data_IF_498485914451
#
_entry.id   IF_498485914451
#
_cell.length_a   1.000
_cell.length_b   1.000
_cell.length_c   1.000
_cell.angle_alpha   90.00
_cell.angle_beta   90.00
_cell.angle_gamma   90.00
#
_symmetry.space_group_name_H-M   'P 1'
#
loop_
_entity.id
_entity.type
_entity.pdbx_description
1 polymer ?
#
# COMPACT_ATOMS: atom_id res chain seq x y z
N UNK A 1 7.57 9.85 44.73
CA UNK A 1 6.22 8.78 44.03
C UNK A 1 6.34 8.68 42.45
N UNK A 2 6.83 7.33 42.10
CA UNK A 2 7.01 7.08 40.84
C UNK A 2 6.26 6.93 40.16
N UNK A 3 5.69 7.62 39.16
CA UNK A 3 4.82 7.87 37.82
C UNK A 3 5.53 6.35 37.21
N UNK A 4 4.95 5.40 36.97
CA UNK A 4 4.89 3.92 36.49
C UNK A 4 4.78 4.35 35.07
N UNK A 5 5.75 4.57 33.89
CA UNK A 5 5.33 4.37 32.44
C UNK A 5 4.72 3.26 32.48
N UNK A 6 3.38 3.17 31.67
CA UNK A 6 2.21 2.68 31.04
C UNK A 6 3.48 2.46 30.13
N UNK A 7 4.14 1.21 30.01
CA UNK A 7 4.81 0.78 28.25
C UNK A 7 3.55 0.08 27.88
N UNK A 8 2.46 0.59 27.44
CA UNK A 8 1.96 -0.22 26.61
C UNK A 8 2.42 -0.28 25.25
N UNK A 9 2.53 -1.39 25.34
CA UNK A 9 3.33 -1.99 23.48
C UNK A 9 2.13 -2.10 23.34
N UNK A 10 2.62 -0.62 21.63
CA UNK A 10 1.34 -0.82 21.04
C UNK A 10 1.29 -2.31 19.99
N UNK A 11 0.08 -2.56 20.15
CA UNK A 11 -0.35 -4.17 19.45
C UNK A 11 -0.80 -4.01 17.92
N UNK A 12 0.39 -4.42 17.38
CA UNK A 12 0.27 -4.28 15.95
C UNK A 12 -1.05 -5.03 15.40
N UNK A 13 -1.64 -4.19 14.70
CA UNK A 13 -3.18 -4.01 14.45
C UNK A 13 -3.18 -4.46 13.27
N UNK A 14 -4.13 -6.24 13.08
CA UNK A 14 -4.69 -6.06 11.44
C UNK A 14 -5.80 -5.93 10.97
N UNK A 15 -5.10 -4.84 9.81
CA UNK A 15 -7.01 -4.09 9.21
C UNK A 15 -7.24 -5.06 8.18
N UNK A 16 -8.20 -5.49 8.10
CA UNK A 16 -9.17 -6.54 7.37
C UNK A 16 -10.15 -5.87 6.62
N UNK A 17 -9.84 -5.29 5.30
CA UNK A 17 -10.94 -4.77 4.34
C UNK A 17 -11.34 -5.70 3.27
N UNK A 18 -12.89 -5.72 3.46
CA UNK A 18 -13.43 -7.11 3.28
C UNK A 18 -14.82 -5.93 1.90
N UNK A 19 -15.38 -6.43 0.94
CA UNK A 19 -16.37 -6.49 -0.18
C UNK A 19 -17.02 -7.31 -0.12
N UNK A 20 -18.14 -7.01 0.81
CA UNK A 20 -19.72 -7.97 0.79
C UNK A 20 -20.47 -8.16 -0.56
N UNK A 21 -19.90 -8.98 -1.58
CA UNK A 21 -20.74 -8.74 -2.54
C UNK A 21 -21.99 -8.61 -2.94
N UNK A 22 -22.58 -9.75 -1.95
CA UNK A 22 -24.10 -9.66 -2.03
C UNK A 22 -24.52 -8.34 -1.50
N UNK A 23 -23.95 -7.71 -0.91
CA UNK A 23 -24.80 -6.68 0.41
C UNK A 23 -24.30 -5.07 -0.70
N UNK A 24 -22.95 -5.48 -1.38
CA UNK A 24 -22.23 -4.35 -2.17
C UNK A 24 -21.86 -3.56 -1.13
N UNK A 25 -21.31 -3.69 -0.27
CA UNK A 25 -20.90 -2.99 0.98
C UNK A 25 -19.32 -3.57 1.52
N UNK A 26 -18.66 -2.41 1.56
CA UNK A 26 -17.10 -2.23 1.81
C UNK A 26 -17.50 -2.19 3.36
N UNK A 27 -16.00 -3.31 4.57
CA UNK A 27 -16.12 -3.04 5.45
C UNK A 27 -14.67 -3.38 6.22
N UNK A 28 -14.34 -2.80 7.22
CA UNK A 28 -12.94 -2.48 7.60
C UNK A 28 -13.02 -2.82 9.05
N UNK A 29 -12.51 -4.66 9.41
CA UNK A 29 -12.47 -5.07 10.82
C UNK A 29 -11.07 -4.70 11.17
N UNK A 30 -10.68 -4.83 12.38
CA UNK A 30 -9.65 -4.64 13.12
C UNK A 30 -9.63 -6.21 13.93
N UNK A 31 -8.14 -6.50 14.02
CA UNK A 31 -8.12 -7.90 14.24
C UNK A 31 -6.64 -7.43 14.93
N UNK A 32 -6.92 -8.47 16.15
CA UNK A 32 -5.88 -8.33 17.11
C UNK A 32 -5.34 -9.51 17.10
N UNK A 33 -4.29 -9.63 16.85
CA UNK A 33 -3.28 -11.07 17.13
C UNK A 33 -3.54 -12.06 18.30
N UNK A 34 -4.09 -11.29 19.38
CA UNK A 34 -4.34 -12.06 20.45
C UNK A 34 -6.43 -12.40 20.62
N UNK A 35 -6.94 -11.78 19.58
CA UNK A 35 -8.42 -11.63 19.54
C UNK A 35 -9.01 -12.64 18.67
N UNK A 36 -9.98 -13.37 19.04
CA UNK A 36 -10.36 -14.46 18.21
C UNK A 36 -11.75 -14.08 17.03
N UNK A 37 -12.13 -12.81 17.13
CA UNK A 37 -13.09 -12.43 16.10
C UNK A 37 -12.33 -11.00 15.83
N UNK A 38 -12.77 -10.44 14.49
CA UNK A 38 -12.63 -9.28 14.18
C UNK A 38 -13.99 -7.93 14.41
N UNK A 39 -13.19 -6.94 15.21
CA UNK A 39 -14.29 -5.92 15.22
C UNK A 39 -14.38 -5.05 13.87
N UNK A 40 -15.40 -4.99 13.99
CA UNK A 40 -15.71 -3.55 12.72
C UNK A 40 -15.46 -2.17 13.23
N UNK A 41 -14.71 -1.01 12.40
CA UNK A 41 -14.70 -0.12 12.96
C UNK A 41 -14.48 1.01 12.14
N UNK A 42 -14.88 0.86 11.06
CA UNK A 42 -15.20 1.83 10.48
C UNK A 42 -16.50 1.15 9.05
N UNK A 43 -17.52 1.55 8.96
CA UNK A 43 -18.70 1.75 7.90
C UNK A 43 -18.10 2.89 6.82
N UNK A 44 -18.01 2.26 5.76
CA UNK A 44 -17.80 2.93 4.70
C UNK A 44 -19.02 3.87 4.09
N UNK A 45 -18.61 5.32 3.25
CA UNK A 45 -19.73 6.44 3.18
C UNK A 45 -20.84 5.92 1.86
N UNK A 46 -20.35 5.33 1.40
CA UNK A 46 -21.12 4.53 0.18
C UNK A 46 -21.27 3.76 -0.06
N UNK A 47 -22.27 2.55 -0.94
CA UNK A 47 -22.47 1.22 -1.13
C UNK A 47 -21.02 1.15 -1.88
N UNK A 48 -20.82 0.38 -2.83
CA UNK A 48 -20.30 -0.03 -3.67
C UNK A 48 -18.82 -1.09 -3.03
N UNK A 49 -17.41 -1.37 -3.68
CA UNK A 49 -16.08 -1.75 -3.54
C UNK A 49 -15.64 -0.72 -3.27
N UNK A 50 -14.13 -0.49 -2.28
CA UNK A 50 -13.27 0.62 -2.12
C UNK A 50 -11.73 -0.60 -2.40
N UNK A 51 -11.02 -0.04 -2.72
CA UNK A 51 -9.39 0.00 -2.48
C UNK A 51 -8.79 0.72 -1.26
N UNK A 52 -8.02 -0.06 -0.51
CA UNK A 52 -7.06 1.01 0.01
C UNK A 52 -5.66 0.82 -0.97
N UNK A 53 -5.50 2.28 -1.25
CA UNK A 53 -4.42 2.11 -2.24
C UNK A 53 -3.17 2.50 -1.37
N UNK A 54 -3.25 3.33 -0.08
CA UNK A 54 -1.83 2.97 0.85
C UNK A 54 -2.04 3.53 2.35
N UNK A 55 -1.29 3.82 3.31
CA UNK A 55 -1.46 3.96 4.59
C UNK A 55 0.02 5.34 4.47
N UNK A 56 -0.03 6.03 5.67
CA UNK A 56 0.83 7.04 5.84
C UNK A 56 0.39 7.76 7.20
N UNK A 57 1.15 7.40 8.20
CA UNK A 57 1.15 7.96 9.62
C UNK A 57 -0.22 7.22 10.35
N UNK A 58 -0.53 6.29 10.20
CA UNK A 58 -2.05 5.36 10.62
C UNK A 58 -3.23 6.20 10.14
N UNK A 59 -2.84 7.00 8.97
CA UNK A 59 -4.07 7.73 7.84
C UNK A 59 -3.84 6.52 7.04
N UNK A 60 -5.48 6.24 6.60
CA UNK A 60 -5.44 5.71 5.37
C UNK A 60 -6.04 6.19 4.13
N UNK A 61 -5.89 5.99 2.56
CA UNK A 61 -6.15 6.23 1.87
C UNK A 61 -7.33 5.21 0.92
N UNK A 62 -8.86 5.39 0.68
CA UNK A 62 -9.83 4.65 0.20
C UNK A 62 -9.84 5.50 -1.22
N UNK A 63 -10.26 4.58 -2.26
CA UNK A 63 -11.08 5.20 -3.62
C UNK A 63 -11.61 3.81 -3.74
N UNK A 64 -12.94 4.47 -4.13
CA UNK A 64 -14.03 3.55 -4.79
C UNK A 64 -13.69 2.88 -6.06
N UNK A 65 -13.77 1.83 -6.34
CA UNK A 65 -13.64 1.14 -7.77
C UNK A 65 -14.45 1.19 -8.30
N UNK A 66 -14.24 1.73 -9.53
CA UNK A 66 -14.97 1.65 -10.63
C UNK A 66 -15.11 3.20 -11.56
N UNK A 67 -16.24 3.64 -11.94
CA UNK A 67 -16.06 4.92 -12.85
C UNK A 67 -16.57 6.12 -11.27
N UNK A 68 -16.74 5.69 -10.30
CA UNK A 68 -17.73 7.02 -9.75
C UNK A 68 -16.43 7.27 -9.12
N UNK A 69 -15.31 8.41 -9.52
CA UNK A 69 -14.29 8.83 -8.70
C UNK A 69 -14.38 9.61 -7.10
N UNK A 70 -14.71 8.52 -6.19
CA UNK A 70 -14.95 8.81 -5.01
C UNK A 70 -13.44 8.43 -4.13
N UNK A 71 -13.24 9.36 -3.47
CA UNK A 71 -12.16 9.04 -2.11
C UNK A 71 -12.29 9.80 -0.99
N UNK A 72 -11.74 8.92 0.23
CA UNK A 72 -11.52 9.57 1.22
C UNK A 72 -10.35 8.78 2.47
N UNK A 73 -9.93 9.71 3.26
CA UNK A 73 -9.30 9.75 4.22
C UNK A 73 -9.72 9.19 5.58
N UNK A 74 -9.26 8.19 6.55
CA UNK A 74 -9.65 7.72 7.26
C UNK A 74 -8.78 7.44 8.49
N UNK A 75 -8.69 7.75 9.66
CA UNK A 75 -8.08 7.30 10.60
C UNK A 75 -8.98 6.67 11.52
N UNK A 76 -8.88 4.98 11.19
CA UNK A 76 -9.61 4.15 11.77
C UNK A 76 -9.82 3.97 13.69
N UNK A 77 -9.06 4.67 14.09
CA UNK A 77 -9.05 5.03 15.61
C UNK A 77 -9.53 6.30 15.61
N UNK A 78 -10.01 6.94 15.01
CA UNK A 78 -10.57 8.96 15.04
C UNK A 78 -11.86 9.02 14.29
N UNK A 79 -12.56 9.90 14.42
CA UNK A 79 -13.08 10.33 13.72
C UNK A 79 -13.92 9.69 12.61
N UNK A 80 -14.95 10.83 11.89
CA UNK A 80 -15.23 10.70 10.71
C UNK A 80 -14.41 10.59 9.68
N UNK A 81 -14.69 9.65 8.48
CA UNK A 81 -13.80 9.70 7.30
C UNK A 81 -13.93 11.20 6.28
N UNK A 82 -12.81 11.88 6.07
CA UNK A 82 -12.75 12.66 4.96
C UNK A 82 -12.60 12.81 4.00
N UNK A 83 -14.21 12.87 3.65
CA UNK A 83 -14.31 12.92 2.27
C UNK A 83 -13.45 13.79 1.73
N UNK A 84 -13.19 13.15 0.22
CA UNK A 84 -11.75 13.80 -0.65
C UNK A 84 -12.58 14.71 -1.35
N UNK A 85 -12.31 15.86 -1.91
CA UNK A 85 -13.22 16.95 -3.29
C UNK A 85 -13.48 15.68 -4.56
N UNK A 86 -14.58 15.81 -5.68
CA UNK A 86 -14.42 15.25 -6.66
C UNK A 86 -13.82 16.20 -7.10
N UNK A 87 -12.64 15.40 -8.46
CA UNK A 87 -11.84 16.49 -9.66
C UNK A 87 -12.74 16.69 -10.34
N UNK A 88 -11.98 17.59 -10.97
CA UNK A 88 -12.76 18.35 -12.48
C UNK A 88 -12.58 17.69 -13.98
N UNK A 89 -11.46 16.94 -13.34
CA UNK A 89 -10.53 16.69 -14.43
C UNK A 89 -11.40 15.01 -14.58
N UNK A 90 -11.87 14.77 -15.57
CA UNK A 90 -12.45 13.21 -15.53
C UNK A 90 -11.04 12.30 -16.59
N UNK A 91 -10.56 11.65 -16.01
CA UNK A 91 -9.97 10.29 -16.52
C UNK A 91 -10.60 9.27 -17.51
N UNK A 92 -9.86 9.07 -18.44
CA UNK A 92 -9.82 8.63 -19.48
C UNK A 92 -11.10 6.85 -19.00
N UNK A 93 -9.65 6.24 -18.21
CA UNK A 93 -9.57 5.04 -17.45
C UNK A 93 -9.34 5.24 -16.23
N UNK A 94 -10.34 5.98 -15.35
CA UNK A 94 -10.32 6.19 -14.00
C UNK A 94 -9.82 4.78 -13.08
N UNK A 95 -10.21 3.02 -13.36
CA UNK A 95 -9.73 2.38 -12.88
C UNK A 95 -8.52 2.23 -12.65
N UNK A 96 -7.97 2.55 -13.42
CA UNK A 96 -6.50 2.45 -13.63
C UNK A 96 -5.76 3.75 -13.02
N UNK A 97 -6.18 4.46 -12.41
CA UNK A 97 -5.63 5.77 -11.74
C UNK A 97 -5.03 5.35 -10.79
N UNK A 98 -4.16 6.19 -9.70
CA UNK A 98 -3.41 6.07 -8.74
C UNK A 98 -3.45 7.02 -7.81
N UNK A 99 -3.86 6.95 -6.61
CA UNK A 99 -3.54 7.85 -5.50
C UNK A 99 -2.62 7.47 -4.86
N UNK A 100 -2.48 8.18 -3.76
CA UNK A 100 -1.98 8.26 -2.55
C UNK A 100 -1.47 9.26 -1.80
N UNK A 101 -1.51 9.09 -0.20
CA UNK A 101 -1.51 9.87 0.65
C UNK A 101 -0.05 9.85 1.25
N UNK A 102 0.23 10.65 1.28
CA UNK A 102 1.47 11.14 1.94
C UNK A 102 2.10 12.46 3.35
N UNK A 103 2.74 12.41 3.78
CA UNK A 103 3.22 14.16 4.49
C UNK A 103 4.22 14.58 4.27
N UNK A 104 3.93 16.49 3.47
CA UNK A 104 4.95 17.33 3.55
C UNK A 104 4.77 17.78 4.71
N UNK A 105 6.43 17.41 5.10
CA UNK A 105 7.46 17.74 6.33
C UNK A 105 7.61 19.15 6.22
N UNK A 106 7.65 20.02 5.05
CA UNK A 106 7.80 21.72 4.96
C UNK A 106 6.76 22.27 5.62
N UNK A 107 5.31 21.43 5.16
CA UNK A 107 4.00 22.13 5.31
C UNK A 107 3.47 21.60 6.75
N UNK A 108 3.84 20.32 7.06
CA UNK A 108 3.45 20.23 8.26
C UNK A 108 1.91 19.33 7.53
N UNK A 109 1.61 18.88 6.51
CA UNK A 109 -0.31 18.59 6.08
C UNK A 109 0.31 17.94 5.04
N UNK A 110 -0.66 16.91 5.48
CA UNK A 110 -1.26 15.77 4.33
C UNK A 110 -1.49 16.12 3.10
N UNK A 111 -1.19 15.51 2.30
CA UNK A 111 -1.80 15.48 0.55
C UNK A 111 -1.49 14.31 -0.20
N UNK A 112 -2.73 14.27 -0.86
CA UNK A 112 -2.78 13.04 -1.66
C UNK A 112 -2.62 13.56 -3.09
N UNK A 113 -1.94 12.80 -3.83
CA UNK A 113 -1.79 12.92 -4.89
C UNK A 113 -2.41 12.04 -5.99
N UNK A 114 -2.81 12.88 -7.06
CA UNK A 114 -3.74 11.47 -8.36
C UNK A 114 -2.84 11.71 -9.54
N UNK A 115 -2.74 10.59 -9.49
CA UNK A 115 -2.16 10.10 -11.17
C UNK A 115 -3.35 9.32 -11.99
N UNK A 116 -3.47 10.05 -13.20
CA UNK A 116 -4.65 10.02 -14.11
C UNK A 116 -4.09 9.81 -15.55
N UNK A 117 -4.75 9.67 -16.52
CA UNK A 117 -4.81 9.11 -17.55
C UNK A 117 -5.51 9.62 -18.70
N UNK A 118 -5.22 10.60 -19.24
CA UNK A 118 -6.07 11.72 -20.38
C UNK A 118 -6.21 10.78 -21.65
N UNK A 119 -5.13 10.64 -22.35
CA UNK A 119 -5.48 9.93 -24.02
C UNK A 119 -4.17 8.69 -23.90
N UNK A 120 -4.36 8.10 -25.02
CA UNK A 120 -3.58 6.49 -25.49
C UNK A 120 -2.91 7.56 -26.98
N UNK A 121 -1.85 7.79 -26.91
CA UNK A 121 -0.98 8.27 -28.28
C UNK A 121 -0.62 7.06 -28.57
N UNK A 122 -1.49 6.91 -29.97
CA UNK A 122 -1.41 5.84 -30.74
C UNK A 122 0.07 5.55 -31.63
N UNK A 123 0.43 6.90 -31.83
CA UNK A 123 1.91 6.69 -32.58
C UNK A 123 3.18 6.59 -31.76
N UNK A 124 3.41 6.87 -30.81
CA UNK A 124 4.02 6.21 -29.71
C UNK A 124 3.97 5.26 -28.63
N UNK A 125 2.90 4.81 -29.34
CA UNK A 125 2.11 3.59 -28.41
C UNK A 125 2.20 3.66 -26.62
N UNK A 126 2.16 5.26 -26.41
CA UNK A 126 2.61 5.46 -24.63
C UNK A 126 0.85 6.12 -24.27
N UNK A 127 0.79 6.01 -22.91
CA UNK A 127 0.13 7.09 -22.11
C UNK A 127 0.17 8.43 -21.87
N UNK A 128 -0.73 9.03 -22.16
CA UNK A 128 -0.27 10.39 -22.05
C UNK A 128 -1.23 10.60 -20.57
N UNK A 129 -0.02 10.93 -19.04
CA UNK A 129 -0.46 10.91 -18.26
C UNK A 129 -0.89 12.44 -17.31
N UNK A 130 -1.79 12.86 -16.51
CA UNK A 130 -1.81 13.92 -15.78
C UNK A 130 -1.80 13.71 -14.23
N UNK A 131 -1.44 14.48 -13.50
CA UNK A 131 -1.13 14.39 -11.76
C UNK A 131 -1.83 15.89 -11.24
N UNK A 132 -2.19 15.66 -10.48
CA UNK A 132 -3.22 16.24 -9.31
C UNK A 132 -2.88 16.37 -7.92
N UNK A 133 -2.80 17.05 -7.35
CA UNK A 133 -2.62 17.45 -5.55
C UNK A 133 -3.90 18.21 -4.88
N UNK A 134 -4.05 17.28 -3.93
CA UNK A 134 -5.14 17.84 -2.52
C UNK A 134 -4.62 17.74 -1.43
N UNK A 135 -4.29 19.37 -0.86
CA UNK A 135 -4.00 19.45 0.48
C UNK A 135 -4.89 19.68 0.86
N UNK A 136 -4.54 18.73 2.51
CA UNK A 136 -6.17 18.35 3.57
C UNK A 136 -5.92 19.47 4.18
N UNK A 137 -6.93 20.15 4.56
CA UNK A 137 -7.28 21.28 5.33
C UNK A 137 -7.11 22.79 4.76
N UNK A 138 -6.75 22.67 3.71
CA UNK A 138 -6.00 23.97 2.99
C UNK A 138 -6.84 24.39 1.19
N UNK A 139 -6.57 23.94 0.48
CA UNK A 139 -7.34 23.38 -0.47
C UNK A 139 -9.03 22.83 -0.32
N UNK A 140 -9.48 23.54 -1.38
CA UNK A 140 -10.90 23.01 -1.29
C UNK A 140 -11.52 22.34 -2.55
N UNK A 141 -10.18 22.01 -3.63
CA UNK A 141 -10.18 21.45 -4.36
C UNK A 141 -9.19 20.65 -5.37
N UNK A 142 -9.33 19.44 -6.16
CA UNK A 142 -7.60 19.36 -6.43
C UNK A 142 -6.87 20.36 -7.40
N UNK A 143 -5.22 20.21 -7.44
CA UNK A 143 -4.73 21.28 -7.92
C UNK A 143 -3.99 20.42 -9.40
N UNK A 144 -4.07 20.44 -10.50
CA UNK A 144 -3.38 19.75 -11.60
C UNK A 144 -1.85 20.35 -11.10
N UNK A 145 -0.62 19.60 -11.22
CA UNK A 145 0.96 19.88 -11.51
C UNK A 145 1.46 19.55 -12.72
N UNK A 146 1.96 19.90 -13.39
CA UNK A 146 2.71 20.25 -14.76
C UNK A 146 3.76 18.90 -14.61
N UNK A 147 4.09 18.82 -13.58
CA UNK A 147 5.18 17.13 -13.61
C UNK A 147 4.34 15.94 -13.45
N UNK A 148 4.63 15.28 -14.56
CA UNK A 148 3.80 14.03 -14.52
C UNK A 148 4.78 12.70 -14.51
N UNK A 149 4.50 11.00 -14.05
CA UNK A 149 5.48 10.22 -14.20
C UNK A 149 5.57 10.19 -15.48
N UNK A 150 6.77 9.34 -16.32
CA UNK A 150 7.09 9.23 -17.37
C UNK A 150 6.16 7.77 -17.69
N UNK A 151 5.61 7.15 -16.87
CA UNK A 151 5.38 5.52 -16.81
C UNK A 151 3.77 5.55 -16.34
N UNK A 152 2.96 4.43 -16.74
CA UNK A 152 1.43 4.26 -15.83
C UNK A 152 2.52 3.84 -14.68
N UNK A 153 1.73 3.92 -13.15
CA UNK A 153 1.85 3.33 -12.20
C UNK A 153 1.31 2.27 -12.30
N UNK A 154 1.87 1.34 -11.11
CA UNK A 154 1.04 -0.27 -10.96
C UNK A 154 1.40 -0.51 -9.87
N UNK A 155 0.44 -1.83 -9.05
CA UNK A 155 -0.01 -1.80 -7.93
C UNK A 155 -0.63 -0.71 -6.90
N UNK A 156 -0.24 -0.82 -5.43
CA UNK A 156 -0.68 0.31 -4.51
C UNK A 156 0.55 0.80 -4.18
N UNK A 157 0.83 2.16 -3.74
CA UNK A 157 1.50 3.09 -3.15
C UNK A 157 2.23 2.81 -1.79
N UNK A 158 3.25 2.63 -1.64
CA UNK A 158 3.70 2.39 -0.48
C UNK A 158 4.73 3.91 0.13
N UNK A 159 4.03 4.70 1.45
CA UNK A 159 5.01 5.63 2.12
C UNK A 159 6.13 5.38 2.95
N UNK A 160 7.11 5.52 2.43
CA UNK A 160 8.41 4.57 3.27
C UNK A 160 9.19 6.06 2.64
N UNK A 161 10.53 6.46 3.72
CA UNK A 161 11.68 7.35 3.18
C UNK A 161 11.20 8.61 2.93
N UNK A 162 9.92 9.33 3.68
CA UNK A 162 9.55 10.46 3.14
C UNK A 162 8.82 10.54 1.91
N UNK A 163 8.91 9.81 1.47
CA UNK A 163 8.22 9.31 -0.09
C UNK A 163 7.51 8.64 -0.34
N UNK A 164 6.36 8.74 -1.70
CA UNK A 164 5.45 7.62 -1.80
C UNK A 164 6.15 6.55 -3.48
N UNK A 165 5.73 5.92 -3.40
CA UNK A 165 6.60 4.81 -3.90
C UNK A 165 5.64 3.59 -4.97
N UNK A 166 5.84 3.76 -6.23
CA UNK A 166 4.86 2.60 -6.71
C UNK A 166 5.97 2.25 -7.84
N UNK A 167 5.68 0.51 -8.18
CA UNK A 167 6.04 -0.04 -9.57
C UNK A 167 5.80 0.37 -11.20
N UNK A 168 6.54 0.33 -11.97
CA UNK A 168 5.99 0.42 -13.50
C UNK A 168 5.21 -0.24 -14.18
N UNK A 169 4.22 0.01 -14.52
CA UNK A 169 3.13 -1.41 -15.52
C UNK A 169 4.30 -1.66 -16.37
N UNK A 170 4.83 -2.76 -15.90
CA UNK A 170 5.03 -3.76 -17.45
C UNK A 170 5.03 -3.89 -18.53
N UNK A 171 3.41 -3.77 -18.88
CA UNK A 171 2.31 -3.74 -19.72
C UNK A 171 2.71 -2.49 -20.77
N UNK A 172 3.12 -1.82 -20.24
CA UNK A 172 3.28 -0.55 -21.12
C UNK A 172 4.78 0.67 -20.91
N UNK A 173 5.42 -0.90 -20.69
CA UNK A 173 7.03 -0.05 -21.00
C UNK A 173 7.88 -0.60 -21.84
N UNK A 174 8.69 -0.27 -22.29
CA UNK A 174 10.01 -0.49 -22.99
C UNK A 174 10.68 -1.12 -22.18
N UNK A 175 11.71 -2.36 -22.68
CA UNK A 175 12.23 -3.13 -21.62
C UNK A 175 13.27 -2.66 -20.77
N UNK A 176 14.00 -1.17 -21.58
CA UNK A 176 15.00 -0.84 -20.44
C UNK A 176 14.47 -0.13 -19.05
N UNK A 177 13.29 0.28 -18.92
CA UNK A 177 12.91 1.14 -17.89
C UNK A 177 11.67 0.46 -17.09
N UNK A 178 11.30 -1.43 -17.33
CA UNK A 178 10.72 -2.35 -16.23
C UNK A 178 11.34 -3.20 -15.49
N UNK A 179 12.64 -1.93 -14.87
CA UNK A 179 13.25 -2.18 -13.74
C UNK A 179 13.52 -0.80 -12.59
N UNK A 180 12.23 0.02 -12.62
CA UNK A 180 11.98 1.14 -12.21
C UNK A 180 11.24 1.20 -10.89
N UNK A 181 11.49 1.87 -10.12
CA UNK A 181 10.37 2.42 -8.93
C UNK A 181 10.32 3.73 -9.22
N UNK A 182 9.09 4.45 -8.89
CA UNK A 182 8.20 5.73 -9.76
C UNK A 182 8.47 6.22 -7.70
N UNK A 183 9.32 7.30 -7.29
CA UNK A 183 8.59 8.06 -6.17
C UNK A 183 8.14 8.97 -6.22
N UNK A 184 7.36 9.80 -5.73
CA UNK A 184 6.45 11.25 -5.68
C UNK A 184 7.28 11.79 -4.14
N UNK A 185 7.97 12.82 -4.20
CA UNK A 185 8.44 13.79 -3.36
C UNK A 185 6.72 14.60 -2.84
N UNK A 186 6.61 14.78 -1.72
CA UNK A 186 5.18 15.57 -1.03
C UNK A 186 6.16 17.42 -1.22
N UNK A 187 7.13 17.39 -0.72
CA UNK A 187 7.33 18.48 -0.45
C UNK A 187 8.24 19.35 -1.75
N UNK A 188 8.25 18.86 -2.77
CA UNK A 188 9.22 19.33 -4.00
C UNK A 188 7.32 19.52 -5.27
N UNK A 189 6.61 18.11 -4.62
CA UNK A 189 5.65 17.62 -5.23
C UNK A 189 6.23 17.20 -6.71
N UNK A 190 7.34 16.31 -6.68
CA UNK A 190 8.07 15.93 -7.37
C UNK A 190 8.11 14.72 -8.09
N UNK A 191 8.19 13.76 -9.33
CA UNK A 191 8.26 12.69 -9.42
C UNK A 191 9.86 12.08 -9.58
N UNK A 192 10.12 11.01 -9.52
CA UNK A 192 11.80 10.80 -9.24
C UNK A 192 11.33 9.38 -9.71
N UNK A 193 13.08 8.86 -10.28
CA UNK A 193 12.68 7.58 -10.99
C UNK A 193 14.12 6.64 -10.05
N UNK A 194 13.76 5.98 -9.06
CA UNK A 194 14.61 5.17 -8.76
C UNK A 194 15.15 3.13 -9.08
N UNK A 195 16.30 2.79 -9.83
CA UNK A 195 17.12 1.86 -10.05
C UNK A 195 16.29 0.86 -9.15
N UNK A 196 15.50 -0.20 -9.25
CA UNK A 196 15.21 -1.68 -8.44
C UNK A 196 16.09 -2.18 -8.25
N UNK A 197 15.98 -3.07 -7.21
CA UNK A 197 17.37 -4.50 -7.58
C UNK A 197 17.06 -4.77 -8.71
N UNK A 198 18.43 -5.27 -8.75
CA UNK A 198 18.61 -6.51 -10.04
C UNK A 198 17.93 -7.87 -9.91
N UNK A 199 16.71 -7.69 -10.03
CA UNK A 199 16.32 -9.37 -10.06
C UNK A 199 16.49 -10.03 -11.41
N UNK A 200 16.72 -11.49 -11.56
CA UNK A 200 17.03 -12.56 -12.36
C UNK A 200 15.55 -12.57 -12.99
N UNK A 201 14.30 -12.45 -13.11
CA UNK A 201 12.78 -12.09 -13.68
C UNK A 201 13.26 -10.34 -13.99
N UNK A 202 12.64 -10.07 -15.00
CA UNK A 202 11.91 -8.10 -15.57
C UNK A 202 10.53 -8.72 -15.31
N UNK A 203 9.85 -9.31 -14.85
CA UNK A 203 8.32 -9.40 -15.20
C UNK A 203 7.74 -8.40 -13.35
N UNK A 204 7.33 -7.13 -13.94
CA UNK A 204 6.65 -6.54 -12.70
C UNK A 204 5.68 -7.31 -11.92
N UNK A 205 4.93 -8.60 -12.52
CA UNK A 205 3.72 -8.87 -11.64
C UNK A 205 4.12 -9.68 -10.64
N UNK A 206 5.69 -10.29 -10.64
CA UNK A 206 6.79 -10.62 -9.17
C UNK A 206 6.86 -9.87 -8.43
N UNK A 207 6.59 -9.33 -8.64
CA UNK A 207 7.26 -7.44 -7.43
C UNK A 207 6.43 -6.86 -6.54
N UNK A 208 6.31 -7.00 -5.60
CA UNK A 208 5.86 -5.64 -4.58
C UNK A 208 6.45 -4.72 -3.80
N UNK A 209 5.88 -3.36 -3.48
CA UNK A 209 6.64 -2.60 -2.84
C UNK A 209 5.94 -2.59 -1.30
N UNK A 210 7.13 -2.70 -0.19
CA UNK A 210 6.59 -3.11 0.99
C UNK A 210 6.88 -2.32 2.20
N UNK A 211 6.23 -1.38 3.24
CA UNK A 211 6.71 -0.60 4.62
C UNK A 211 7.64 -1.68 5.02
N UNK A 212 8.75 -1.37 5.60
CA UNK A 212 9.84 -2.07 6.52
C UNK A 212 10.17 -0.66 7.77
N UNK A 213 8.87 -0.48 8.39
CA UNK A 213 8.92 0.57 9.21
C UNK A 213 9.33 2.00 9.27
N UNK A 214 9.12 2.47 7.94
CA UNK A 214 9.77 3.81 7.46
C UNK A 214 11.17 3.55 6.30
N UNK A 215 11.19 2.24 5.61
CA UNK A 215 12.35 1.90 4.96
C UNK A 215 11.49 1.14 3.55
N UNK A 216 11.82 1.59 2.39
CA UNK A 216 10.71 1.28 1.25
C UNK A 216 11.73 -0.65 1.06
N UNK A 217 10.54 -1.22 1.21
CA UNK A 217 11.15 -2.90 0.48
C UNK A 217 10.85 -3.21 -0.72
N UNK A 218 11.27 -4.48 -1.21
CA UNK A 218 10.92 -4.65 -2.76
C UNK A 218 10.79 -6.41 -2.11
N UNK A 219 10.26 -6.97 -2.54
CA UNK A 219 9.38 -8.52 -2.46
C UNK A 219 10.11 -8.93 -3.76
N UNK A 220 10.17 -9.97 -3.71
CA UNK A 220 10.95 -10.70 -5.01
C UNK A 220 9.67 -12.61 -5.07
N UNK A 221 8.84 -12.65 -5.56
CA UNK A 221 8.17 -14.09 -5.71
C UNK A 221 8.71 -14.68 -6.93
N UNK A 222 9.33 -14.30 -7.47
CA UNK A 222 10.61 -15.20 -8.80
C UNK A 222 10.94 -16.12 -9.15
N UNK A 223 11.33 -16.53 -7.61
CA UNK A 223 12.83 -17.27 -7.48
C UNK A 223 11.80 -19.02 -7.46
N UNK A 224 10.41 -18.99 -6.24
CA UNK A 224 9.90 -20.48 -6.78
C UNK A 224 10.01 -21.08 -5.85
N UNK A 225 10.95 -20.98 -4.77
CA UNK A 225 11.88 -22.01 -3.51
C UNK A 225 12.00 -20.98 -2.36
N UNK A 226 11.91 -19.70 -2.57
CA UNK A 226 11.65 -18.83 -1.18
C UNK A 226 11.10 -17.15 -2.17
N UNK A 227 10.71 -16.59 -0.57
CA UNK A 227 10.78 -15.17 -1.18
C UNK A 227 12.12 -14.30 -0.68
N UNK A 228 12.47 -13.37 -1.30
CA UNK A 228 13.66 -12.06 -1.10
C UNK A 228 12.60 -10.80 -1.24
N UNK A 229 12.93 -10.30 0.36
CA UNK A 229 12.97 -8.78 0.84
C UNK A 229 14.14 -8.31 0.56
N UNK A 230 14.02 -6.80 -0.18
CA UNK A 230 15.11 -6.19 -0.46
C UNK A 230 14.73 -4.65 0.39
N UNK A 231 15.50 -4.25 1.19
CA UNK A 231 16.13 -3.24 1.36
C UNK A 231 16.66 -2.02 1.39
N UNK A 232 16.15 -0.95 0.71
CA UNK A 232 16.47 -0.04 0.38
C UNK A 232 17.17 1.15 1.19
N UNK A 233 18.56 0.16 1.67
CA UNK A 233 19.48 1.04 2.61
C UNK A 233 19.90 2.50 2.63
N UNK A 234 20.44 2.89 1.41
CA UNK A 234 20.94 4.15 1.24
C UNK A 234 19.94 4.75 0.24
N UNK A 235 19.02 5.55 0.50
CA UNK A 235 17.62 6.53 -0.26
C UNK A 235 18.44 6.81 -0.99
N UNK A 236 19.50 7.78 -1.24
CA UNK A 236 20.55 8.63 -1.71
C UNK A 236 21.84 8.22 -3.05
N UNK A 237 22.18 6.99 -1.95
CA UNK A 237 22.61 6.09 -3.20
C UNK A 237 21.98 4.89 -3.90
N UNK A 238 20.67 4.96 -3.53
CA UNK A 238 20.02 3.79 -4.42
C UNK A 238 20.45 2.19 -4.34
N UNK A 239 20.66 2.26 -2.76
CA UNK A 239 21.29 1.06 -2.91
C UNK A 239 20.71 -0.01 -1.83
N UNK A 240 20.39 -1.34 -2.44
CA UNK A 240 19.20 -2.06 -1.66
C UNK A 240 20.27 -3.12 -1.43
N UNK A 241 20.10 -3.59 -0.09
CA UNK A 241 20.41 -4.74 0.18
C UNK A 241 19.06 -5.86 1.04
N UNK A 242 19.41 -7.41 1.07
CA UNK A 242 18.66 -8.18 1.14
C UNK A 242 18.22 -8.58 2.42
N UNK A 243 17.78 -8.09 3.17
CA UNK A 243 16.53 -8.15 4.81
C UNK A 243 16.51 -9.85 4.80
N UNK A 244 15.98 -10.18 4.07
CA UNK A 244 15.01 -11.60 4.62
C UNK A 244 15.15 -12.39 3.23
N UNK A 245 15.02 -13.33 3.40
CA UNK A 245 14.72 -14.75 2.91
C UNK A 245 14.10 -15.59 3.58
N UNK A 246 12.77 -15.93 2.94
CA UNK A 246 11.48 -16.77 3.20
C UNK A 246 11.31 -18.28 2.30
N UNK A 247 11.71 -19.08 3.34
CA UNK A 247 11.81 -20.64 2.12
C UNK A 247 10.39 -20.46 2.18
N UNK A 248 9.67 -21.27 0.89
CA UNK A 248 8.46 -21.77 0.77
C UNK A 248 8.42 -23.04 0.43
N UNK A 249 9.75 -23.88 0.61
CA UNK A 249 9.50 -25.39 -0.06
C UNK A 249 9.01 -26.33 1.54
N UNK A 250 8.64 -26.83 1.68
CA UNK A 250 8.94 -28.64 2.24
C UNK A 250 10.19 -28.78 2.54
N UNK A 251 10.80 -28.89 3.60
CA UNK A 251 10.21 -28.95 5.59
C UNK A 251 10.02 -27.87 5.96
N UNK A 252 10.10 -26.54 5.36
CA UNK A 252 10.36 -25.13 6.62
C UNK A 252 9.18 -24.50 5.66
N UNK A 253 8.90 -24.48 4.78
CA UNK A 253 7.99 -24.35 3.77
C UNK A 253 6.22 -24.61 3.43
N UNK A 254 5.02 -24.10 3.37
CA UNK A 254 3.74 -24.76 2.81
C UNK A 254 4.15 -24.42 1.05
N UNK A 255 3.81 -25.64 0.83
CA UNK A 255 3.73 -26.05 -0.50
C UNK A 255 3.12 -24.87 -1.29
N UNK A 256 3.62 -23.92 -1.98
CA UNK A 256 2.92 -22.54 -2.79
C UNK A 256 3.28 -22.76 -4.18
N UNK A 257 2.03 -23.02 -4.72
CA UNK A 257 2.16 -22.66 -6.14
C UNK A 257 1.46 -21.35 -6.58
N UNK A 258 0.99 -20.72 -6.07
CA UNK A 258 -0.04 -19.37 -6.41
C UNK A 258 -0.18 -18.57 -5.66
N UNK A 259 -0.29 -17.48 -5.28
CA UNK A 259 -0.97 -16.18 -4.51
C UNK A 259 -0.45 -15.68 -3.13
N UNK A 260 0.61 -16.05 -3.04
CA UNK A 260 1.59 -14.70 -1.59
C UNK A 260 1.13 -13.57 -1.74
N UNK A 261 1.06 -12.90 -0.57
CA UNK A 261 1.27 -11.50 -0.55
C UNK A 261 1.95 -11.07 0.95
N UNK A 262 3.04 -10.41 0.85
CA UNK A 262 3.48 -10.04 1.86
C UNK A 262 2.63 -8.72 2.84
N UNK A 263 1.78 -8.93 3.54
CA UNK A 263 1.46 -7.87 4.44
C UNK A 263 2.37 -6.46 4.61
N UNK A 264 3.33 -6.98 5.80
CA UNK A 264 3.83 -5.86 5.92
C UNK A 264 5.07 -6.68 7.36
N UNK A 265 5.49 -5.44 7.45
CA UNK A 265 6.39 -5.46 8.92
C UNK A 265 6.02 -5.72 10.28
N UNK A 266 5.55 -6.64 11.24
CA UNK A 266 4.77 -6.58 12.23
C UNK A 266 5.53 -5.59 13.77
N UNK A 267 5.32 -5.87 14.67
CA UNK A 267 5.55 -4.50 15.69
C UNK A 267 6.87 -5.50 16.25
N UNK A 268 6.46 -7.02 16.59
CA UNK A 268 7.35 -7.85 17.29
C UNK A 268 8.72 -8.14 16.24
N UNK A 269 8.84 -7.91 14.94
CA UNK A 269 9.71 -8.28 13.80
C UNK A 269 9.03 -9.43 12.90
N UNK A 270 8.07 -9.60 12.95
CA UNK A 270 7.84 -10.93 12.23
C UNK A 270 6.71 -10.27 10.76
N UNK A 271 7.14 -10.67 9.96
CA UNK A 271 6.68 -10.69 8.82
C UNK A 271 5.06 -11.59 8.51
N UNK A 272 4.36 -10.54 8.42
CA UNK A 272 2.53 -11.12 8.40
C UNK A 272 2.69 -11.13 6.37
N UNK A 273 2.38 -12.55 6.27
CA UNK A 273 2.00 -12.96 4.94
C UNK A 273 0.60 -13.40 5.07
N UNK A 274 0.04 -12.77 3.60
CA UNK A 274 -1.45 -13.97 3.19
C UNK A 274 -1.30 -14.57 2.51
N UNK A 275 -1.33 -16.14 2.52
CA UNK A 275 -1.73 -17.47 1.66
C UNK A 275 -3.05 -17.42 1.70
N UNK A 276 -3.56 -17.67 0.16
CA UNK A 276 -5.09 -17.77 -0.12
C UNK A 276 -5.82 -17.25 1.10
N UNK A 277 -6.88 -17.88 2.00
CA UNK A 277 -7.39 -17.57 2.72
C UNK A 277 -6.97 -17.75 4.34
N UNK A 278 -5.36 -17.67 4.25
CA UNK A 278 -4.50 -18.13 5.61
C UNK A 278 -3.58 -16.78 5.90
N UNK A 279 -3.41 -16.34 6.86
CA UNK A 279 -2.30 -15.22 7.56
C UNK A 279 -0.92 -16.36 7.91
N UNK A 280 -0.24 -16.32 8.05
CA UNK A 280 0.92 -16.71 8.66
C UNK A 280 2.24 -15.46 8.31
N UNK A 281 2.66 -15.59 10.31
CA UNK A 281 3.86 -14.73 10.41
C UNK A 281 5.26 -16.01 10.50
N UNK A 282 6.05 -15.00 10.09
CA UNK A 282 7.48 -15.55 9.38
C UNK A 282 8.43 -14.71 10.65
N UNK A 283 9.50 -15.40 11.48
CA UNK A 283 9.88 -15.10 12.04
C UNK A 283 11.34 -15.35 11.94
N UNK A 284 12.36 -14.39 11.92
CA UNK A 284 13.35 -14.11 10.93
C UNK A 284 14.66 -14.32 11.94
N UNK A 285 14.25 -14.69 13.64
CA UNK A 285 15.06 -14.97 14.44
C UNK A 285 15.35 -16.50 14.29
N UNK A 286 14.28 -17.54 13.86
CA UNK A 286 14.30 -18.71 14.37
C UNK A 286 13.90 -19.73 12.91
N UNK A 287 13.74 -18.67 11.77
CA UNK A 287 13.94 -18.88 10.02
C UNK A 287 12.44 -19.81 10.25
N UNK A 288 11.16 -19.43 11.23
CA UNK A 288 10.27 -20.41 11.05
C UNK A 288 8.88 -19.63 10.74
N UNK A 289 8.23 -20.17 9.95
CA UNK A 289 6.99 -20.22 9.93
C UNK A 289 5.45 -20.00 10.74
N UNK A 290 4.41 -19.68 11.20
CA UNK A 290 3.59 -19.50 11.98
C UNK A 290 2.39 -19.33 11.85
N UNK A 291 1.25 -20.35 11.24
CA UNK A 291 0.04 -20.15 11.41
C UNK A 291 -0.72 -19.01 11.80
N UNK A 292 -1.68 -18.34 11.66
CA UNK A 292 -2.50 -17.48 12.39
C UNK A 292 -4.06 -17.56 12.41
N UNK A 293 -4.93 -18.33 13.05
CA UNK A 293 -5.94 -18.65 12.68
C UNK A 293 -7.13 -17.69 12.90
N UNK A 294 -7.90 -17.73 12.05
CA UNK A 294 -8.79 -16.76 11.57
C UNK A 294 -10.53 -17.10 12.09
N UNK A 295 -11.11 -17.14 13.20
CA UNK A 295 -12.00 -17.68 13.78
C UNK A 295 -13.65 -17.40 12.82
N UNK A 296 -13.32 -16.22 12.20
CA UNK A 296 -14.98 -16.01 12.04
C UNK A 296 -14.28 -15.75 10.53
N UNK A 297 -16.03 -16.05 8.72
CA UNK A 297 -15.80 -15.72 7.81
C UNK A 297 -15.00 -16.71 6.96
N UNK A 298 -13.77 -16.64 7.25
CA UNK A 298 -12.59 -17.01 6.22
C UNK A 298 -11.99 -15.84 5.43
N UNK A 299 -10.92 -15.54 5.33
CA UNK A 299 -10.14 -14.70 4.48
C UNK A 299 -10.86 -14.99 2.83
N UNK A 300 -11.82 -14.31 2.14
CA UNK A 300 -12.26 -14.25 0.75
C UNK A 300 -10.72 -14.27 -0.25
N UNK A 301 -10.20 -14.49 -1.05
CA UNK A 301 -9.07 -14.31 -1.58
C UNK A 301 -9.10 -12.88 -2.86
N UNK A 302 -10.43 -13.23 -3.42
CA UNK A 302 -10.38 -11.74 -4.45
C UNK A 302 -10.86 -10.62 -3.79
N UNK A 303 -11.38 -10.57 -2.41
CA UNK A 303 -12.61 -9.43 -1.73
C UNK A 303 -11.52 -8.68 -0.65
N UNK A 304 -11.10 -9.76 -0.11
CA UNK A 304 -10.37 -9.16 1.18
C UNK A 304 -9.05 -8.96 0.94
N UNK A 305 -8.59 -7.66 1.77
CA UNK A 305 -7.32 -6.84 1.89
C UNK A 305 -7.06 -6.96 3.41
N UNK A 306 -5.36 -6.89 3.24
CA UNK A 306 -4.94 -6.82 4.54
C UNK A 306 -3.84 -6.31 4.43
N UNK A 307 -3.73 -5.56 5.88
CA UNK A 307 -2.47 -4.30 6.14
C UNK A 307 -2.67 -4.70 7.36
N UNK A 308 -0.78 -4.58 7.91
CA UNK A 308 -0.19 -4.31 9.20
C UNK A 308 -0.91 -2.48 9.40
N UNK A 309 -1.00 -2.01 10.39
CA UNK A 309 -1.63 -0.77 10.94
C UNK A 309 -0.73 -0.35 11.92
N UNK A 310 -0.21 0.77 12.43
CA UNK A 310 0.58 0.95 13.22
C UNK A 310 -0.43 2.43 13.72
N UNK A 311 -0.96 2.58 14.77
CA UNK A 311 -2.21 3.31 15.27
C UNK A 311 -1.67 4.46 15.26
N UNK A 312 -2.47 6.06 14.85
CA UNK A 312 -2.41 7.31 15.26
C UNK A 312 -3.07 7.99 15.74
N UNK A 313 -2.63 9.29 16.56
CA UNK A 313 -3.51 10.06 17.12
C UNK A 313 -3.90 11.20 16.19
N UNK A 314 -3.58 11.61 15.03
CA UNK A 314 -3.78 12.21 13.68
C UNK A 314 -5.10 12.09 13.46
N UNK A 315 -6.04 13.26 12.96
CA UNK A 315 -7.55 13.53 13.06
C UNK A 315 -7.53 13.75 11.61
N UNK A 316 -8.32 13.33 10.53
CA UNK A 316 -8.05 13.30 8.89
C UNK A 316 -9.04 14.95 8.63
N UNK A 317 -9.68 15.78 9.67
CA UNK A 317 -10.19 16.26 9.73
C UNK A 317 -9.55 17.51 10.12
N UNK A 318 -8.32 18.49 10.40
CA UNK A 318 -7.54 19.33 11.08
C UNK A 318 -6.68 20.13 10.37
#
# INVERSE_FOLDING_TARGET
>A
MHLAQATTREEALVLIHWFHAKHRKSSLQLMKEHYRSPKAILEFPNRGRYDLENSCHGLLCFVKCGKEEEAFVSNPLKGEPLMLPRSIIVSRWPHLDRYGLGFDSSTKRYKIVRVFFRDFDRANQGYQLGAEVYTMGTTSSWREISQVPCYPLYKKGVYANGALHWLVNHEFSLDDLKSMVISFDFRQEEFKSIPHQEFSSKVSKWFELVDLRGYLGMVDFSLGTHIEIWKLKDYEKKEWVREYRIDIKPPHGVPINEYIEVVGLMEDGEILLKHYETLVAYNSKINGLRCIQILSGGLQMDTTQVYVYTGSLVSPSQ
#
